data_IF_738234852843
#
_entry.id   IF_738234852843
#
_cell.length_a   1.000
_cell.length_b   1.000
_cell.length_c   1.000
_cell.angle_alpha   90.00
_cell.angle_beta   90.00
_cell.angle_gamma   90.00
#
_symmetry.space_group_name_H-M   'P 1'
#
loop_
_entity.id
_entity.type
_entity.pdbx_description
1 polymer ?
#
# COMPACT_ATOMS: atom_id res chain seq x y z
N UNK A 1 -5.35 -14.20 13.29
CA UNK A 1 -5.56 -14.00 14.32
C UNK A 1 -4.85 -12.89 13.71
N UNK A 2 -4.83 -11.54 14.65
CA UNK A 2 -5.20 -10.48 14.23
C UNK A 2 -4.02 -9.39 14.79
N UNK A 3 -2.89 -8.51 14.58
CA UNK A 3 -2.37 -7.69 15.10
C UNK A 3 -2.37 -5.95 15.14
N UNK A 4 -2.64 -5.27 15.81
CA UNK A 4 -2.44 -4.37 15.65
C UNK A 4 -1.45 -2.93 15.19
N UNK A 5 -0.03 -3.63 15.56
CA UNK A 5 1.06 -2.84 15.12
C UNK A 5 2.10 -3.74 14.91
N UNK A 6 3.59 -3.39 14.43
CA UNK A 6 4.72 -4.35 14.15
C UNK A 6 4.90 -5.21 15.25
N UNK A 7 5.14 -5.23 16.27
CA UNK A 7 5.80 -6.12 17.35
C UNK A 7 4.58 -6.77 18.02
N UNK A 8 3.30 -6.41 17.78
CA UNK A 8 2.27 -7.52 17.75
C UNK A 8 2.28 -8.64 16.84
N UNK A 9 2.34 -8.48 15.43
CA UNK A 9 2.53 -9.27 14.46
C UNK A 9 3.72 -10.04 14.11
N UNK A 10 4.95 -9.30 14.82
CA UNK A 10 5.95 -10.52 14.96
C UNK A 10 5.85 -11.95 15.80
N UNK A 11 5.29 -11.19 17.06
CA UNK A 11 5.06 -12.18 18.35
C UNK A 11 3.42 -12.89 17.82
N UNK A 12 2.81 -12.35 16.99
CA UNK A 12 1.42 -13.81 16.50
C UNK A 12 2.20 -14.32 15.52
N UNK A 13 3.16 -14.25 14.90
CA UNK A 13 3.79 -14.49 13.78
C UNK A 13 4.74 -15.87 14.38
N UNK A 14 4.93 -15.50 15.52
CA UNK A 14 6.27 -16.66 16.09
C UNK A 14 5.42 -17.58 16.80
N UNK A 15 4.01 -17.19 17.66
CA UNK A 15 3.51 -18.40 18.16
C UNK A 15 2.91 -19.21 17.54
N UNK A 16 2.34 -18.63 16.07
CA UNK A 16 0.98 -19.35 15.74
C UNK A 16 1.57 -19.76 13.97
N UNK A 17 3.06 -19.52 12.96
CA UNK A 17 3.91 -19.75 12.56
C UNK A 17 2.40 -19.53 11.22
N UNK A 18 1.91 -18.20 10.47
CA UNK A 18 0.81 -18.42 10.10
C UNK A 18 1.63 -18.50 8.48
N UNK A 19 0.60 -19.50 7.41
CA UNK A 19 0.91 -19.42 5.90
C UNK A 19 1.04 -18.32 5.03
N UNK A 20 0.06 -17.46 5.69
CA UNK A 20 -0.71 -16.55 4.58
C UNK A 20 -0.42 -15.22 5.82
N UNK A 21 -0.30 -13.53 5.28
CA UNK A 21 -0.38 -12.82 6.02
C UNK A 21 -0.39 -11.92 5.16
N UNK A 22 -1.86 -10.67 5.89
CA UNK A 22 -1.94 -9.70 5.35
C UNK A 22 -1.77 -8.20 6.08
N UNK A 23 -0.76 -7.49 5.08
CA UNK A 23 -0.19 -6.58 5.50
C UNK A 23 -0.47 -4.96 5.17
N UNK A 24 -0.54 -4.19 6.30
CA UNK A 24 -0.56 -2.59 5.94
C UNK A 24 0.96 -2.20 6.00
N UNK A 25 0.79 -1.29 5.01
CA UNK A 25 2.18 -0.50 4.74
C UNK A 25 1.85 0.49 6.09
N UNK A 26 0.83 0.84 6.23
CA UNK A 26 1.37 1.91 7.78
C UNK A 26 0.34 1.61 8.63
N UNK A 27 1.15 1.13 9.85
CA UNK A 27 0.89 0.59 11.30
C UNK A 27 1.87 1.07 12.32
N UNK A 28 1.12 1.46 13.53
CA UNK A 28 2.08 2.09 14.91
C UNK A 28 3.38 1.14 14.88
N UNK A 29 4.36 1.47 14.89
CA UNK A 29 5.78 0.96 14.64
C UNK A 29 7.07 0.70 13.23
N UNK A 30 7.10 0.21 13.24
CA UNK A 30 8.10 -0.07 12.29
C UNK A 30 7.24 -0.39 10.96
N UNK A 31 7.62 -0.17 9.96
CA UNK A 31 6.83 0.29 8.70
C UNK A 31 6.14 -1.44 8.14
N UNK A 32 5.25 -1.43 7.34
CA UNK A 32 4.99 -2.64 6.54
C UNK A 32 5.72 -3.73 5.73
N UNK A 33 6.48 -2.76 5.46
CA UNK A 33 7.73 -3.22 4.59
C UNK A 33 8.84 -4.02 5.04
N UNK A 34 9.21 -3.26 6.63
CA UNK A 34 9.77 -3.96 7.61
C UNK A 34 9.56 -5.37 7.94
N UNK A 35 8.18 -5.36 7.83
CA UNK A 35 7.50 -6.56 8.74
C UNK A 35 7.32 -7.69 7.15
N UNK A 36 7.14 -7.09 6.16
CA UNK A 36 7.38 -8.42 4.96
C UNK A 36 9.00 -8.61 4.75
N UNK A 37 9.49 -8.09 4.96
CA UNK A 37 11.27 -8.47 5.50
C UNK A 37 11.22 -9.38 6.32
N UNK A 38 10.81 -9.30 7.43
CA UNK A 38 11.30 -9.89 8.92
C UNK A 38 9.97 -10.80 8.99
N UNK A 39 9.18 -11.38 8.45
CA UNK A 39 8.21 -12.10 7.88
C UNK A 39 8.58 -13.48 6.94
N UNK A 40 9.68 -12.82 6.19
CA UNK A 40 9.80 -13.41 4.97
C UNK A 40 11.53 -14.54 5.73
N UNK A 41 11.87 -13.37 6.72
CA UNK A 41 12.88 -13.81 6.80
C UNK A 41 13.02 -14.49 8.17
N UNK A 42 11.95 -14.55 8.78
CA UNK A 42 11.37 -16.12 10.23
C UNK A 42 10.67 -17.00 9.76
N UNK A 43 10.24 -16.85 8.03
CA UNK A 43 9.72 -18.52 7.86
C UNK A 43 9.25 -17.84 6.44
N UNK A 44 10.85 -18.58 5.71
CA UNK A 44 9.92 -18.54 3.82
C UNK A 44 8.61 -18.96 3.48
N UNK A 45 8.37 -20.16 4.19
CA UNK A 45 6.84 -20.56 3.50
C UNK A 45 5.62 -19.61 3.68
N UNK A 46 6.26 -18.22 4.57
CA UNK A 46 4.94 -16.74 5.00
C UNK A 46 4.32 -16.51 3.43
N UNK A 47 3.64 -16.59 2.94
CA UNK A 47 2.93 -15.81 1.86
C UNK A 47 2.50 -14.71 2.87
N UNK A 48 3.00 -13.21 2.08
CA UNK A 48 3.16 -11.89 2.88
C UNK A 48 2.11 -11.33 1.26
N UNK A 49 0.83 -11.15 1.80
CA UNK A 49 0.04 -9.50 0.55
C UNK A 49 0.40 -8.49 1.14
N UNK A 50 0.77 -7.29 0.47
CA UNK A 50 0.67 -6.12 1.30
C UNK A 50 -0.92 -5.52 1.00
N UNK A 51 -1.70 -4.95 1.66
CA UNK A 51 -3.33 -3.92 1.68
C UNK A 51 -3.30 -2.82 1.96
N UNK A 52 -2.75 -2.02 1.38
CA UNK A 52 -2.61 -0.29 1.63
C UNK A 52 -3.27 0.39 0.87
N UNK A 53 -4.60 1.79 1.77
CA UNK A 53 -4.44 3.26 1.12
C UNK A 53 -3.15 3.84 0.70
N UNK A 54 -2.06 3.16 1.09
CA UNK A 54 -0.74 4.17 0.94
C UNK A 54 -0.09 3.92 -0.12
N UNK A 55 -0.26 2.90 -0.65
CA UNK A 55 0.65 2.64 -1.51
C UNK A 55 0.76 3.46 -2.95
N UNK A 56 1.72 3.30 -3.58
CA UNK A 56 2.33 3.87 -4.51
C UNK A 56 3.20 2.59 -5.94
N UNK A 57 3.31 3.01 -7.05
CA UNK A 57 3.99 1.98 -7.51
C UNK A 57 5.71 1.61 -6.76
N UNK A 58 6.32 2.54 -6.91
CA UNK A 58 7.85 2.62 -5.64
C UNK A 58 7.06 1.29 -4.70
N UNK A 59 6.75 1.81 -3.61
CA UNK A 59 5.83 0.55 -2.49
C UNK A 59 5.52 -0.68 -3.12
N UNK A 60 5.04 -0.88 -4.26
CA UNK A 60 4.62 -2.47 -5.07
C UNK A 60 5.65 -2.76 -5.35
N UNK A 61 7.03 -2.20 -6.19
CA UNK A 61 7.78 -2.62 -6.12
C UNK A 61 8.81 -3.00 -5.45
N UNK A 62 8.76 -2.57 -4.16
CA UNK A 62 10.07 -2.25 -3.03
C UNK A 62 9.42 -3.38 -2.12
N UNK A 63 7.88 -3.65 -1.83
CA UNK A 63 7.24 -4.90 -1.29
C UNK A 63 7.44 -6.24 -2.13
N UNK A 64 7.33 -6.43 -3.52
CA UNK A 64 7.66 -7.79 -4.12
C UNK A 64 9.17 -7.82 -4.04
N UNK A 65 10.43 -7.01 -4.54
CA UNK A 65 11.38 -7.11 -3.81
C UNK A 65 11.61 -7.81 -2.70
N UNK A 66 11.05 -7.65 -1.75
CA UNK A 66 11.18 -8.25 -0.15
C UNK A 66 10.48 -9.10 0.07
N UNK A 67 9.47 -9.82 -0.85
CA UNK A 67 9.50 -11.17 -1.18
C UNK A 67 7.68 -10.84 -0.60
N UNK A 68 6.98 -9.68 -0.64
CA UNK A 68 5.26 -10.33 -0.55
C UNK A 68 5.10 -10.80 -2.74
N UNK A 69 4.13 -11.73 -2.01
CA UNK A 69 3.26 -12.52 -3.22
C UNK A 69 2.71 -11.40 -4.19
N UNK A 70 2.40 -10.11 -3.46
CA UNK A 70 1.31 -9.39 -4.48
C UNK A 70 1.08 -8.06 -3.26
N UNK A 71 0.72 -6.82 -4.05
CA UNK A 71 0.53 -5.45 -3.42
C UNK A 71 -1.05 -5.50 -4.20
N UNK A 72 -2.04 -5.01 -2.65
CA UNK A 72 -3.31 -4.40 -3.14
C UNK A 72 -3.62 -3.50 -2.60
N UNK A 73 -3.98 -2.15 -3.56
CA UNK A 73 -4.90 -1.22 -3.10
C UNK A 73 -5.90 -1.12 -1.92
N UNK A 74 -6.37 -0.21 -0.71
CA UNK A 74 -7.35 -0.33 -0.43
C UNK A 74 -8.37 0.67 -1.71
N UNK A 75 -9.77 0.41 -1.56
CA UNK A 75 -10.44 -0.70 -0.54
C UNK A 75 -10.26 -1.85 -1.66
N UNK A 76 -10.17 -3.12 -1.10
CA UNK A 76 -10.17 -4.44 -1.52
C UNK A 76 -11.05 -4.99 -0.55
N UNK A 77 -12.26 -6.29 -1.14
CA UNK A 77 -12.84 -7.08 -0.76
C UNK A 77 -11.87 -8.79 -0.31
N UNK A 78 -13.37 -9.31 0.06
CA UNK A 78 -12.28 -10.73 0.77
C UNK A 78 -11.92 -11.76 -0.47
N UNK A 79 -12.60 -11.22 -1.50
CA UNK A 79 -12.65 -12.09 -2.30
C UNK A 79 -10.99 -11.58 -3.82
N UNK A 80 -10.99 -10.34 -3.61
CA UNK A 80 -9.65 -9.62 -4.17
C UNK A 80 -8.90 -10.48 -3.59
N UNK A 81 -8.63 -10.24 -2.03
CA UNK A 81 -7.42 -10.85 -1.20
C UNK A 81 -6.98 -12.10 -1.50
N UNK A 82 -8.64 -13.43 -1.60
CA UNK A 82 -8.22 -14.49 -1.93
C UNK A 82 -7.02 -14.98 -3.54
N UNK A 83 -8.20 -14.08 -3.86
CA UNK A 83 -7.45 -14.23 -5.94
C UNK A 83 -6.04 -13.55 -6.17
N UNK A 84 -5.77 -12.60 -5.17
CA UNK A 84 -4.38 -12.18 -5.00
C UNK A 84 -3.44 -12.93 -4.44
N UNK A 85 -3.56 -13.92 -3.42
CA UNK A 85 -3.08 -15.06 -3.32
C UNK A 85 -2.58 -16.45 -3.97
N UNK A 86 -3.89 -16.40 -5.11
CA UNK A 86 -3.71 -17.49 -5.74
C UNK A 86 -3.17 -17.38 -7.29
N UNK A 87 -2.87 -15.75 -7.50
CA UNK A 87 -2.31 -15.45 -8.54
C UNK A 87 -0.53 -15.61 -8.50
N UNK A 88 -0.28 -15.41 -7.83
CA UNK A 88 1.39 -15.48 -7.83
C UNK A 88 2.05 -16.54 -7.86
N UNK A 89 1.45 -17.58 -8.21
CA UNK A 89 2.37 -19.30 -9.18
C UNK A 89 2.46 -19.30 -9.89
N UNK A 90 1.83 -17.86 -11.17
CA UNK A 90 2.59 -17.69 -12.47
C UNK A 90 3.69 -16.68 -12.18
N UNK A 91 4.70 -16.96 -12.84
CA UNK A 91 6.30 -16.93 -13.09
C UNK A 91 6.35 -15.33 -13.09
N UNK A 92 7.21 -14.78 -12.36
CA UNK A 92 7.21 -13.48 -12.89
C UNK A 92 7.41 -13.05 -13.80
N UNK A 93 7.06 -12.46 -14.62
CA UNK A 93 7.52 -12.01 -16.13
C UNK A 93 8.81 -10.76 -15.67
N UNK A 94 10.28 -11.33 -16.47
CA UNK A 94 10.84 -11.10 -16.58
C UNK A 94 11.54 -9.69 -16.98
N UNK A 95 10.29 -8.80 -17.95
CA UNK A 95 10.16 -7.56 -17.97
C UNK A 95 8.51 -6.80 -17.26
N UNK A 96 8.83 -6.44 -16.43
CA UNK A 96 7.89 -5.39 -15.93
C UNK A 96 8.08 -4.14 -17.12
N UNK A 97 7.31 -3.51 -18.01
CA UNK A 97 7.20 -2.49 -18.25
C UNK A 97 5.98 -2.30 -18.26
N UNK A 98 5.47 -1.48 -16.86
CA UNK A 98 4.86 -1.01 -16.95
C UNK A 98 3.35 -0.64 -17.93
N UNK A 99 2.32 -1.55 -18.55
CA UNK A 99 1.50 -1.50 -19.60
C UNK A 99 0.78 0.34 -19.36
N UNK A 100 1.39 1.12 -19.96
CA UNK A 100 0.76 2.57 -20.01
C UNK A 100 -0.34 2.56 -19.98
N UNK A 101 -1.24 1.77 -20.49
CA UNK A 101 -3.09 1.80 -20.36
C UNK A 101 -3.11 1.47 -18.54
N UNK A 102 -2.48 1.20 -17.76
CA UNK A 102 -2.48 0.59 -16.75
C UNK A 102 -1.81 1.54 -15.02
N UNK A 103 -1.18 2.20 -15.72
CA UNK A 103 -0.40 3.53 -15.08
C UNK A 103 -2.00 4.93 -15.19
N UNK A 104 -2.38 5.33 -13.77
CA UNK A 104 -3.08 5.98 -13.90
C UNK A 104 -2.80 7.49 -14.12
N UNK A 105 -3.58 8.24 -15.14
CA UNK A 105 -2.83 9.24 -15.69
C UNK A 105 -2.46 10.81 -14.02
N UNK A 106 -1.47 11.25 -14.54
CA UNK A 106 -0.96 12.45 -13.38
C UNK A 106 -1.67 13.23 -13.53
N UNK A 107 -2.80 13.84 -13.61
CA UNK A 107 -4.39 13.94 -13.02
C UNK A 107 -5.13 13.48 -11.74
N UNK A 108 -5.35 12.03 -12.34
CA UNK A 108 -5.82 11.08 -11.24
C UNK A 108 -4.83 10.75 -10.70
N UNK A 109 -3.57 10.01 -10.45
CA UNK A 109 -2.52 10.32 -9.31
C UNK A 109 -2.56 11.59 -8.45
N UNK A 110 -2.25 12.64 -9.02
CA UNK A 110 -2.34 14.02 -8.51
C UNK A 110 -3.75 14.31 -7.25
N UNK A 111 -5.14 13.82 -8.13
CA UNK A 111 -6.13 14.19 -7.02
C UNK A 111 -6.45 12.94 -5.90
N UNK A 112 -6.19 11.71 -6.48
CA UNK A 112 -6.23 10.54 -5.78
C UNK A 112 -5.00 10.93 -4.02
N UNK A 113 -3.80 11.39 -4.91
CA UNK A 113 -2.83 12.00 -3.96
C UNK A 113 -3.58 13.01 -3.13
N UNK A 114 -4.23 14.39 -3.50
CA UNK A 114 -4.58 15.08 -2.40
C UNK A 114 -5.51 14.96 -2.07
N UNK A 115 -6.32 14.07 -2.02
CA UNK A 115 -7.70 13.25 -1.42
C UNK A 115 -7.38 12.62 -0.45
N UNK A 116 -6.40 11.69 -0.58
CA UNK A 116 -5.35 10.74 0.69
C UNK A 116 -4.85 11.84 1.61
N UNK A 117 -4.23 12.99 1.19
CA UNK A 117 -3.60 13.71 2.63
C UNK A 117 -4.60 14.62 3.27
N UNK A 118 -5.40 14.87 2.36
CA UNK A 118 -7.05 15.97 3.23
C UNK A 118 -7.40 14.80 4.25
N UNK A 119 -7.34 13.39 3.97
CA UNK A 119 -8.27 13.07 4.45
C UNK A 119 -7.60 12.65 5.90
N UNK A 120 -6.12 12.24 5.79
CA UNK A 120 -5.61 12.15 7.21
C UNK A 120 -5.04 13.29 8.03
N UNK A 121 -5.63 14.61 7.26
CA UNK A 121 -5.78 16.26 7.93
C UNK A 121 -7.18 16.13 8.42
N UNK A 122 -8.23 15.50 8.63
CA UNK A 122 -8.99 15.64 8.58
C UNK A 122 -9.96 16.58 8.02
N UNK A 123 -9.70 17.16 7.02
CA UNK A 123 -10.11 17.95 5.86
C UNK A 123 -9.32 19.00 6.53
N UNK A 124 -8.39 19.20 6.93
CA UNK A 124 -7.42 20.66 7.30
C UNK A 124 -6.69 21.27 6.17
N UNK A 125 -7.29 21.77 5.33
CA UNK A 125 -6.34 22.49 3.99
C UNK A 125 -5.04 22.93 4.02
N UNK A 126 -4.98 23.75 5.49
CA UNK A 126 -3.48 24.36 5.54
C UNK A 126 -3.27 23.26 5.89
N UNK A 127 -3.06 22.58 6.56
CA UNK A 127 -2.37 20.94 7.17
C UNK A 127 -1.59 20.24 5.93
N UNK A 128 -3.19 19.78 5.05
CA UNK A 128 -2.79 19.37 3.77
C UNK A 128 -2.05 20.27 2.64
N UNK A 129 -1.85 21.68 2.74
CA UNK A 129 -1.27 21.86 1.61
C UNK A 129 0.42 22.01 1.99
N UNK A 130 0.41 22.16 3.68
CA UNK A 130 1.95 22.12 4.15
C UNK A 130 2.67 20.57 3.90
N UNK A 131 1.86 19.67 3.93
CA UNK A 131 2.58 18.41 4.23
C UNK A 131 2.56 18.00 2.08
N UNK A 132 1.90 18.56 1.72
CA UNK A 132 1.54 18.74 -0.05
C UNK A 132 2.96 19.49 -0.45
N UNK A 133 3.78 20.07 0.55
CA UNK A 133 4.79 21.26 -0.17
C UNK A 133 4.05 22.63 -1.35
N UNK A 134 3.03 22.68 -1.16
CA UNK A 134 2.12 23.43 -2.24
C UNK A 134 1.97 24.70 -0.92
N UNK A 135 1.60 25.86 -1.56
CA UNK A 135 0.59 27.08 -0.77
C UNK A 135 -0.74 26.98 -0.89
N UNK A 136 -1.54 27.04 0.05
CA UNK A 136 -2.45 26.94 0.52
C UNK A 136 -3.93 27.22 -0.31
N UNK A 137 -3.93 28.52 -1.28
CA UNK A 137 -4.50 28.85 -2.61
C UNK A 137 -3.82 27.65 -3.57
N UNK A 138 -3.05 27.40 -3.72
CA UNK A 138 -2.88 26.25 -4.84
C UNK A 138 -3.52 25.18 -4.66
N UNK A 139 -3.63 24.34 -3.68
CA UNK A 139 -4.50 23.35 -2.97
C UNK A 139 -5.81 23.60 -3.02
N UNK A 140 -6.34 24.57 -2.94
CA UNK A 140 -7.74 25.32 -3.28
C UNK A 140 -8.14 25.33 -4.38
N UNK A 141 -7.23 25.87 -5.41
CA UNK A 141 -7.45 25.81 -6.74
C UNK A 141 -7.25 24.78 -7.48
N UNK A 142 -6.75 23.60 -7.65
CA UNK A 142 -6.96 22.21 -7.73
C UNK A 142 -7.83 21.26 -7.31
N UNK A 143 -8.28 21.73 -5.95
CA UNK A 143 -9.87 20.94 -5.16
C UNK A 143 -10.73 21.30 -6.32
N UNK A 144 -10.80 22.56 -6.66
CA UNK A 144 -12.19 23.54 -7.64
C UNK A 144 -12.01 22.93 -8.94
N UNK A 145 -10.91 22.13 -8.90
CA UNK A 145 -11.38 21.40 -10.47
C UNK A 145 -12.01 19.96 -10.22
N UNK A 146 -13.09 19.48 -10.96
CA UNK A 146 -13.55 18.18 -11.05
C UNK A 146 -12.76 16.89 -11.14
N UNK A 147 -12.94 15.74 -10.89
CA UNK A 147 -12.04 14.37 -10.89
C UNK A 147 -11.90 14.66 -12.17
N UNK A 148 -10.45 14.42 -12.75
CA UNK A 148 -9.68 14.05 -13.87
C UNK A 148 -10.75 12.70 -14.32
N UNK A 149 -11.44 12.28 -15.74
CA UNK A 149 -11.54 11.40 -16.53
C UNK A 149 -10.70 10.21 -16.22
#
# INVERSE_FOLDING_TARGET
HTAGNYDEAMDAARAHAPRLAVVDLRMPGKSGLELVRDLRSLNDEIRVLVLSGFGSIATAVDAVKLGAVNFLPKPADADDILAAFERSDVELPEEVTPDVAEVPSLARAEWEHIHRILADCEGNISEAARRLGIHRRSLQRKLRKRAPE
#
